data_IF_503239525602
#
_entry.id   IF_503239525602
#
_cell.length_a   1.000
_cell.length_b   1.000
_cell.length_c   1.000
_cell.angle_alpha   90.00
_cell.angle_beta   90.00
_cell.angle_gamma   90.00
#
_symmetry.space_group_name_H-M   'P 1'
#
loop_
_entity.id
_entity.type
_entity.pdbx_description
1 polymer ?
#
# COMPACT_ATOMS: atom_id res chain seq x y z
N UNK A 1 23.83 30.59 30.86
CA UNK A 1 24.20 29.59 30.11
C UNK A 1 23.42 29.02 29.76
N UNK A 2 23.06 29.02 28.64
CA UNK A 2 21.70 27.96 28.27
C UNK A 2 22.23 26.33 28.01
N UNK A 3 21.67 25.68 28.58
CA UNK A 3 21.98 24.18 28.67
C UNK A 3 20.70 23.65 28.21
N UNK A 4 20.44 23.90 26.58
CA UNK A 4 19.74 22.62 26.36
C UNK A 4 20.23 21.60 25.80
N UNK A 5 21.02 20.62 26.72
CA UNK A 5 21.45 19.41 27.18
C UNK A 5 21.10 18.54 26.18
N UNK A 6 19.86 17.66 26.45
CA UNK A 6 19.20 16.78 26.11
C UNK A 6 18.01 16.36 26.23
N UNK A 7 17.70 16.56 24.40
CA UNK A 7 16.30 15.86 24.53
C UNK A 7 16.68 14.21 24.87
N UNK A 8 17.34 13.63 25.33
CA UNK A 8 17.84 12.49 26.26
C UNK A 8 17.01 13.10 27.69
N UNK A 9 17.54 13.63 27.80
CA UNK A 9 16.74 13.98 29.52
C UNK A 9 15.17 14.21 28.45
N UNK A 10 14.60 14.51 28.39
CA UNK A 10 13.53 15.01 28.00
C UNK A 10 12.23 13.53 27.45
N UNK A 11 13.88 12.57 27.13
CA UNK A 11 12.68 11.29 26.78
C UNK A 11 12.66 10.61 28.07
N UNK A 12 13.72 10.72 29.11
CA UNK A 12 13.80 9.89 30.25
C UNK A 12 13.48 10.21 31.60
N UNK A 13 12.85 11.66 31.62
CA UNK A 13 12.03 11.68 32.65
C UNK A 13 10.56 11.51 32.65
N UNK A 14 10.61 10.25 33.13
CA UNK A 14 9.05 9.83 33.61
C UNK A 14 8.24 9.00 32.46
N UNK A 15 8.75 8.00 31.44
CA UNK A 15 8.53 6.97 30.52
C UNK A 15 7.72 7.39 29.56
N UNK A 16 7.80 8.60 29.49
CA UNK A 16 6.90 9.20 28.17
C UNK A 16 7.65 9.44 26.13
N UNK A 17 9.08 9.02 26.82
CA UNK A 17 9.76 8.42 25.08
C UNK A 17 8.76 7.39 23.92
N UNK A 18 8.02 6.70 24.67
CA UNK A 18 7.22 5.76 24.06
C UNK A 18 6.28 6.42 23.76
N UNK A 19 4.89 7.30 24.31
CA UNK A 19 4.29 7.91 23.56
C UNK A 19 4.45 8.61 22.64
N UNK A 20 5.44 9.44 22.46
CA UNK A 20 5.71 10.51 20.75
C UNK A 20 5.70 9.43 20.11
N UNK A 21 6.91 8.48 20.22
CA UNK A 21 6.51 7.61 19.08
C UNK A 21 6.01 6.64 18.65
N UNK A 22 4.57 6.27 19.92
CA UNK A 22 3.44 5.77 19.17
C UNK A 22 2.72 6.56 18.49
N UNK A 23 2.67 8.03 18.95
CA UNK A 23 2.43 9.05 18.15
C UNK A 23 2.84 9.19 16.84
N UNK A 24 3.72 9.50 16.66
CA UNK A 24 4.37 9.89 15.10
C UNK A 24 4.24 8.27 14.38
N UNK A 25 4.36 6.88 15.20
CA UNK A 25 3.80 5.73 14.78
C UNK A 25 2.75 5.88 13.93
N UNK A 26 1.56 5.87 14.54
CA UNK A 26 0.38 6.17 14.74
C UNK A 26 -0.16 7.26 13.22
N UNK A 27 0.64 8.43 13.31
CA UNK A 27 0.74 9.26 11.99
C UNK A 27 1.18 9.23 10.95
N UNK A 28 1.78 7.80 10.57
CA UNK A 28 2.86 8.09 9.60
C UNK A 28 1.85 6.54 9.14
N UNK A 29 1.32 5.55 10.06
CA UNK A 29 0.43 4.82 9.40
C UNK A 29 -1.08 5.53 8.96
N UNK A 30 -1.45 6.04 9.80
CA UNK A 30 -2.51 6.73 9.13
C UNK A 30 -2.43 7.59 7.36
N UNK A 31 -1.22 8.38 7.68
CA UNK A 31 -0.37 8.90 6.51
C UNK A 31 0.05 7.90 4.91
N UNK A 32 0.36 7.04 5.46
CA UNK A 32 0.84 5.81 4.94
C UNK A 32 -0.41 4.87 4.07
N UNK A 33 -1.84 5.15 4.92
CA UNK A 33 -2.80 4.25 4.55
C UNK A 33 -3.49 5.29 3.94
N UNK A 34 -3.24 6.61 3.96
CA UNK A 34 -4.05 7.66 2.59
C UNK A 34 -3.46 7.47 1.58
N UNK A 35 -2.19 7.34 1.36
CA UNK A 35 -1.50 6.86 0.30
C UNK A 35 -1.47 5.72 -0.55
N UNK A 36 -1.27 4.70 0.40
CA UNK A 36 -1.42 3.29 0.22
C UNK A 36 -2.84 2.99 -0.69
N UNK A 37 -4.13 3.63 0.17
CA UNK A 37 -5.33 3.70 -0.75
C UNK A 37 -5.62 3.82 -2.38
N UNK A 38 -5.24 4.87 -2.72
CA UNK A 38 -5.18 5.05 -4.17
C UNK A 38 -4.20 4.40 -5.32
N UNK A 39 -3.08 3.88 -4.39
CA UNK A 39 -2.41 3.04 -5.68
C UNK A 39 -2.64 1.85 -4.99
N UNK A 40 -3.25 1.16 -4.08
CA UNK A 40 -3.70 -0.28 -4.19
C UNK A 40 -4.92 -0.32 -4.99
N UNK A 41 -5.96 0.54 -5.31
CA UNK A 41 -7.00 0.89 -5.62
C UNK A 41 -6.59 1.07 -7.73
N UNK A 42 -5.72 1.51 -8.18
CA UNK A 42 -5.20 1.54 -8.75
C UNK A 42 -4.31 0.04 -9.64
N UNK A 43 -3.66 -0.43 -8.90
CA UNK A 43 -2.98 -1.87 -8.52
C UNK A 43 -4.36 -2.60 -8.98
N UNK A 44 -5.51 -2.84 -8.16
CA UNK A 44 -6.83 -3.84 -8.50
C UNK A 44 -7.39 -3.64 -9.72
N UNK A 45 -7.29 -1.95 -10.04
CA UNK A 45 -7.85 -2.05 -11.65
C UNK A 45 -7.01 -2.38 -12.59
N UNK A 46 -5.67 -2.70 -12.56
CA UNK A 46 -5.12 -3.49 -13.47
C UNK A 46 -5.15 -4.61 -13.36
N UNK A 47 -5.09 -5.62 -12.26
CA UNK A 47 -5.29 -6.72 -12.18
C UNK A 47 -6.19 -6.80 -12.15
N UNK A 48 -7.35 -6.53 -12.16
CA UNK A 48 -9.12 -7.13 -13.12
C UNK A 48 -9.25 -7.11 -14.43
N UNK A 49 -8.15 -6.04 -15.14
CA UNK A 49 -8.49 -6.27 -16.66
C UNK A 49 -7.35 -7.18 -17.54
N UNK A 50 -6.31 -7.40 -16.54
CA UNK A 50 -5.25 -8.65 -16.61
C UNK A 50 -6.30 -9.66 -16.85
N UNK A 51 -7.33 -9.59 -15.86
CA UNK A 51 -8.25 -10.93 -15.27
C UNK A 51 -9.04 -11.53 -16.56
N UNK A 52 -9.59 -10.26 -17.12
CA UNK A 52 -10.75 -10.40 -18.09
C UNK A 52 -10.29 -10.38 -19.34
N UNK A 53 -9.33 -10.23 -19.92
CA UNK A 53 -8.44 -10.05 -20.95
C UNK A 53 -7.90 -11.81 -21.33
N UNK A 54 -7.52 -12.30 -20.13
CA UNK A 54 -6.98 -14.10 -20.07
C UNK A 54 -8.34 -15.13 -20.30
N UNK A 55 -9.73 -14.56 -20.39
CA UNK A 55 -11.06 -14.75 -20.36
C UNK A 55 -11.33 -14.81 -21.92
N UNK A 56 -11.21 -13.79 -22.24
CA UNK A 56 -11.41 -13.22 -23.97
C UNK A 56 -10.68 -13.64 -24.94
N UNK A 57 -9.07 -14.01 -25.09
CA UNK A 57 -8.49 -15.06 -25.22
C UNK A 57 -8.73 -16.12 -25.59
N UNK A 58 -9.16 -16.46 -24.34
CA UNK A 58 -9.48 -18.30 -24.37
C UNK A 58 -10.59 -18.70 -25.31
N UNK A 59 -11.79 -17.28 -25.37
CA UNK A 59 -12.98 -17.74 -26.11
C UNK A 59 -12.29 -17.38 -27.53
N UNK A 60 -11.99 -16.24 -27.65
CA UNK A 60 -11.59 -16.16 -29.21
C UNK A 60 -10.73 -17.82 -29.83
N UNK A 61 -9.87 -18.29 -29.41
CA UNK A 61 -9.11 -19.87 -29.35
C UNK A 61 -10.15 -20.97 -29.93
N UNK A 62 -10.87 -20.83 -28.86
CA UNK A 62 -11.89 -22.02 -29.48
C UNK A 62 -12.92 -21.45 -30.55
N UNK A 63 -13.07 -20.07 -30.78
CA UNK A 63 -13.46 -20.18 -32.46
C UNK A 63 -13.10 -20.28 -33.06
N UNK A 64 -11.52 -19.54 -33.52
CA UNK A 64 -11.00 -19.88 -34.44
C UNK A 64 -10.57 -21.92 -34.74
N UNK A 65 -10.22 -21.87 -34.03
CA UNK A 65 -9.73 -23.91 -34.30
C UNK A 65 -11.49 -24.45 -34.93
N UNK A 66 -12.16 -24.09 -34.00
CA UNK A 66 -13.44 -24.71 -35.07
C UNK A 66 -13.80 -24.44 -36.82
N UNK A 67 -13.16 -22.98 -36.83
CA UNK A 67 -13.56 -22.54 -38.71
C UNK A 67 -12.95 -23.03 -39.25
N UNK A 68 -11.01 -23.37 -39.18
CA UNK A 68 -10.36 -24.14 -39.86
C UNK A 68 -10.98 -25.34 -40.34
N UNK A 69 -11.17 -26.61 -39.92
CA UNK A 69 -11.58 -27.41 -39.94
C UNK A 69 -12.59 -28.08 -40.31
N UNK A 70 -13.49 -27.05 -41.00
CA UNK A 70 -14.49 -27.31 -42.14
C UNK A 70 -14.16 -27.34 -43.70
#
# INVERSE_FOLDING_TARGET
>A
MFRFENINDFIQMGGHGYYVWSAYLISLIALAWLVISPLVRRKQFMKEIARQQQRERARQQSTDTNSTSS
#
